data_IF_178870674472
#
_entry.id   IF_178870674472
#
_cell.length_a   1.000
_cell.length_b   1.000
_cell.length_c   1.000
_cell.angle_alpha   90.00
_cell.angle_beta   90.00
_cell.angle_gamma   90.00
#
_symmetry.space_group_name_H-M   'P 1'
#
loop_
_entity.id
_entity.type
_entity.pdbx_description
1 polymer ?
#
# COMPACT_ATOMS: atom_id res chain seq x y z
N UNK A 1 4.18 -7.94 33.70
CA UNK A 1 4.67 -6.86 33.22
C UNK A 1 4.02 -7.02 31.74
N UNK A 2 4.13 -5.24 31.48
CA UNK A 2 4.15 -5.64 29.72
C UNK A 2 5.06 -5.99 28.88
N UNK A 3 4.63 -6.84 27.50
CA UNK A 3 5.70 -7.45 26.72
C UNK A 3 6.85 -6.48 26.51
N UNK A 4 8.01 -6.27 26.46
CA UNK A 4 9.15 -5.46 26.16
C UNK A 4 9.11 -5.78 24.33
N UNK A 5 8.99 -4.80 23.17
CA UNK A 5 8.96 -4.78 22.05
C UNK A 5 9.44 -3.46 21.95
N UNK A 6 10.70 -3.86 20.87
CA UNK A 6 11.41 -3.24 19.78
C UNK A 6 10.74 -3.09 18.61
N UNK A 7 10.58 -1.99 18.09
CA UNK A 7 9.80 -1.74 16.89
C UNK A 7 10.92 -0.83 15.85
N UNK A 8 11.39 -1.52 14.52
CA UNK A 8 12.19 -1.15 13.99
C UNK A 8 11.63 -0.99 12.67
N UNK A 9 11.31 0.75 12.36
CA UNK A 9 10.25 0.69 11.13
C UNK A 9 10.48 1.89 10.23
N UNK A 10 10.05 2.03 9.45
CA UNK A 10 10.45 2.84 8.47
C UNK A 10 9.71 4.28 9.32
N UNK A 11 9.48 5.90 9.52
CA UNK A 11 9.51 6.73 9.88
C UNK A 11 9.30 7.84 8.79
N UNK A 12 8.93 8.68 8.61
CA UNK A 12 8.33 9.83 7.59
C UNK A 12 9.42 11.15 8.01
N UNK A 13 10.09 11.91 7.32
CA UNK A 13 10.50 11.78 5.99
C UNK A 13 11.03 10.63 5.20
N UNK A 14 10.75 10.21 4.05
CA UNK A 14 9.50 10.36 3.03
C UNK A 14 8.53 10.07 3.53
N UNK A 15 7.77 10.69 3.21
CA UNK A 15 6.22 10.35 3.10
C UNK A 15 5.77 9.21 2.36
N UNK A 16 5.48 8.17 2.38
CA UNK A 16 4.52 6.66 1.69
C UNK A 16 3.92 6.15 2.67
N UNK A 17 3.34 5.35 1.89
CA UNK A 17 2.45 4.14 2.62
C UNK A 17 2.86 3.91 4.04
N UNK A 18 3.77 3.00 3.64
CA UNK A 18 4.74 2.39 4.98
C UNK A 18 5.16 2.90 5.65
N UNK A 19 5.80 4.38 5.55
CA UNK A 19 5.92 5.25 6.51
C UNK A 19 4.97 5.78 7.44
N UNK A 20 4.01 5.80 6.71
CA UNK A 20 2.69 6.39 7.25
C UNK A 20 2.11 5.58 8.70
N UNK A 21 2.11 4.17 8.02
CA UNK A 21 1.70 3.48 9.25
C UNK A 21 2.47 3.30 10.12
N UNK A 22 4.22 3.35 9.83
CA UNK A 22 4.74 2.70 11.24
C UNK A 22 4.95 4.07 11.58
N UNK A 23 4.31 5.66 11.14
CA UNK A 23 3.75 6.72 11.77
C UNK A 23 2.46 6.56 12.84
N UNK A 24 1.36 5.74 12.46
CA UNK A 24 0.37 5.45 13.10
C UNK A 24 0.56 4.46 14.67
N UNK A 25 1.56 3.63 14.05
CA UNK A 25 2.17 2.63 15.32
C UNK A 25 2.64 3.29 16.71
N UNK A 26 3.96 4.27 15.82
CA UNK A 26 4.94 5.06 16.53
C UNK A 26 3.79 5.95 17.56
N UNK A 27 2.79 6.39 16.87
CA UNK A 27 2.30 7.46 18.03
C UNK A 27 0.93 6.50 18.49
N UNK A 28 0.55 5.74 18.59
CA UNK A 28 -0.20 4.68 18.69
C UNK A 28 -0.42 4.95 20.76
N UNK A 29 -1.26 5.39 21.21
CA UNK A 29 -1.56 4.82 22.53
C UNK A 29 -1.71 3.75 23.04
N UNK A 30 -2.70 2.89 22.34
CA UNK A 30 -2.89 1.69 22.28
C UNK A 30 -2.04 0.80 22.55
N UNK A 31 -0.98 0.81 21.63
CA UNK A 31 0.55 0.37 21.03
C UNK A 31 1.15 0.30 22.76
N UNK A 32 1.55 1.94 23.03
CA UNK A 32 2.71 2.01 24.17
C UNK A 32 1.80 1.93 25.33
N UNK A 33 0.10 1.71 25.51
CA UNK A 33 -0.71 1.01 26.86
C UNK A 33 -0.32 -0.73 26.77
N UNK A 34 -0.64 -1.12 25.64
CA UNK A 34 -0.27 -2.73 25.56
C UNK A 34 1.08 -3.07 25.64
N UNK A 35 1.94 -2.63 25.21
CA UNK A 35 3.41 -2.72 25.31
C UNK A 35 4.61 -1.99 25.86
N UNK A 36 5.51 -2.17 26.61
CA UNK A 36 7.08 -1.76 27.08
C UNK A 36 7.69 -1.65 25.86
N UNK A 37 7.18 -0.12 24.71
CA UNK A 37 7.59 -0.12 23.60
C UNK A 37 8.98 0.99 23.37
N UNK A 38 9.81 -0.01 22.30
CA UNK A 38 10.69 1.38 22.16
C UNK A 38 10.85 1.43 20.50
N UNK A 39 11.16 2.60 19.92
CA UNK A 39 11.04 2.14 18.55
C UNK A 39 12.38 2.71 18.00
N UNK A 40 13.15 2.61 17.01
CA UNK A 40 14.01 3.02 15.90
C UNK A 40 13.71 3.04 14.33
N UNK A 41 13.78 3.99 13.79
CA UNK A 41 13.87 4.56 12.64
C UNK A 41 14.93 3.94 11.94
N UNK A 42 14.34 3.34 10.79
CA UNK A 42 15.25 2.23 9.90
C UNK A 42 15.31 3.59 8.43
N UNK A 43 14.57 4.69 7.98
CA UNK A 43 14.39 5.05 7.57
C UNK A 43 15.87 6.23 7.35
N UNK A 44 16.84 6.04 6.13
CA UNK A 44 18.33 6.55 5.82
C UNK A 44 18.01 7.42 4.69
N UNK A 45 17.19 7.87 4.14
CA UNK A 45 16.61 8.59 3.28
C UNK A 45 16.06 9.75 3.62
N UNK A 46 16.58 11.27 3.21
CA UNK A 46 15.90 12.20 3.79
C UNK A 46 14.84 12.67 2.89
N UNK A 47 14.80 12.39 1.67
CA UNK A 47 13.93 12.81 0.47
C UNK A 47 13.76 11.84 -0.50
N UNK A 48 12.45 11.58 -1.23
CA UNK A 48 12.26 10.47 -1.96
C UNK A 48 13.26 10.44 -3.57
N UNK A 49 13.54 11.76 -3.38
CA UNK A 49 14.62 11.88 -4.29
C UNK A 49 16.37 11.33 -4.17
N UNK A 50 16.15 11.25 -2.97
CA UNK A 50 17.14 10.70 -2.51
C UNK A 50 17.15 8.85 -2.14
N UNK A 51 16.32 8.26 -2.58
CA UNK A 51 16.53 6.66 -2.59
C UNK A 51 16.82 6.08 -3.83
N UNK A 52 17.96 5.35 -3.80
CA UNK A 52 18.10 5.12 -4.54
C UNK A 52 20.38 5.48 -4.60
N UNK A 53 20.34 6.27 -4.67
CA UNK A 53 21.39 6.88 -4.60
C UNK A 53 22.53 6.91 -3.90
N UNK A 54 23.48 6.07 -3.76
CA UNK A 54 24.38 5.23 -3.01
C UNK A 54 25.66 6.34 -2.11
N UNK A 55 26.21 6.11 -1.45
CA UNK A 55 27.66 7.00 -1.05
C UNK A 55 27.91 7.02 0.68
N UNK A 56 29.20 6.92 0.75
CA UNK A 56 29.95 7.01 1.97
C UNK A 56 28.69 7.40 3.12
N UNK A 57 28.36 8.37 2.82
CA UNK A 57 27.72 9.12 4.20
C UNK A 57 26.11 8.12 4.44
N UNK A 58 25.63 7.62 3.23
CA UNK A 58 24.29 6.59 3.22
C UNK A 58 24.88 5.12 4.15
N UNK A 59 26.24 4.48 3.89
CA UNK A 59 27.15 3.32 4.51
C UNK A 59 27.08 3.49 5.76
N UNK A 60 27.61 4.39 6.24
CA UNK A 60 27.66 5.46 7.71
C UNK A 60 26.66 5.51 8.53
N UNK A 61 25.56 6.27 7.73
CA UNK A 61 24.29 6.34 8.67
C UNK A 61 23.88 4.84 8.68
N UNK A 62 23.60 4.22 7.86
CA UNK A 62 23.09 2.48 8.00
C UNK A 62 24.18 1.73 9.51
N UNK A 63 25.54 2.21 8.96
CA UNK A 63 26.12 1.21 10.54
C UNK A 63 25.57 2.21 11.81
N UNK A 64 25.32 3.39 11.88
CA UNK A 64 24.73 3.96 13.12
C UNK A 64 23.42 3.52 13.73
N UNK A 65 22.62 2.87 12.27
CA UNK A 65 21.19 2.31 12.39
C UNK A 65 21.91 1.29 13.26
N UNK A 66 22.06 0.05 12.68
CA UNK A 66 22.89 -0.72 13.31
C UNK A 66 23.42 -0.84 15.07
N UNK A 67 23.90 0.32 14.72
CA UNK A 67 24.57 0.25 16.34
C UNK A 67 23.50 0.81 17.54
N UNK A 68 22.46 1.69 16.89
CA UNK A 68 21.50 2.14 17.54
C UNK A 68 20.68 0.88 17.98
N UNK A 69 20.32 0.21 17.27
CA UNK A 69 19.65 -1.72 17.21
C UNK A 69 20.10 -2.21 18.11
N UNK A 70 21.44 -2.22 18.04
CA UNK A 70 22.36 -3.42 19.09
C UNK A 70 22.03 -2.88 20.15
N UNK A 71 22.53 -1.25 20.42
CA UNK A 71 22.07 -1.12 21.81
C UNK A 71 21.17 -1.68 22.26
N UNK A 72 19.86 -1.34 21.68
CA UNK A 72 18.51 -0.89 22.23
C UNK A 72 18.15 -2.65 22.51
N UNK A 73 18.44 -3.47 21.87
CA UNK A 73 17.95 -4.92 22.01
C UNK A 73 19.46 -5.35 23.60
N UNK A 74 20.39 -4.88 23.55
CA UNK A 74 21.20 -4.80 24.93
C UNK A 74 20.79 -4.58 26.02
N UNK A 75 20.51 -3.17 25.91
CA UNK A 75 19.76 -2.40 26.95
C UNK A 75 18.59 -2.92 27.72
N UNK A 76 17.18 -2.87 26.29
CA UNK A 76 16.10 -2.98 27.06
C UNK A 76 15.69 -4.65 26.84
N UNK A 77 16.67 -5.46 26.68
CA UNK A 77 16.31 -6.69 26.53
C UNK A 77 15.03 -7.25 25.68
N UNK A 78 14.55 -6.90 24.93
CA UNK A 78 12.97 -6.62 24.52
C UNK A 78 12.64 -8.17 24.27
N UNK A 79 11.61 -8.84 24.08
CA UNK A 79 10.91 -10.05 24.13
C UNK A 79 10.53 -10.01 22.56
N UNK A 80 10.45 -9.45 22.17
CA UNK A 80 10.57 -9.13 20.51
C UNK A 80 10.57 -7.88 19.89
N UNK A 81 11.60 -8.00 18.68
CA UNK A 81 12.16 -7.66 17.51
C UNK A 81 10.91 -7.50 16.51
N UNK A 82 10.07 -6.41 15.92
CA UNK A 82 9.56 -6.04 15.48
C UNK A 82 10.09 -5.51 14.30
N UNK A 83 9.97 -5.85 13.09
CA UNK A 83 10.56 -4.86 11.86
C UNK A 83 9.76 -5.03 10.53
N UNK A 84 9.66 -3.91 9.63
CA UNK A 84 8.94 -3.45 8.29
C UNK A 84 9.89 -3.10 7.56
N UNK A 85 10.54 -4.89 6.83
CA UNK A 85 11.32 -4.97 6.02
C UNK A 85 10.40 -4.01 4.47
N UNK A 86 11.23 -4.12 3.31
CA UNK A 86 11.25 -4.19 2.08
C UNK A 86 11.45 -5.27 1.62
N UNK A 87 10.12 -6.10 0.83
CA UNK A 87 10.32 -7.72 0.39
C UNK A 87 11.15 -7.68 -1.12
N UNK A 88 11.69 -6.64 -1.55
CA UNK A 88 12.70 -7.00 -2.99
C UNK A 88 13.22 -5.65 -3.22
N UNK A 89 14.21 -5.65 -4.36
CA UNK A 89 14.86 -4.79 -4.61
C UNK A 89 16.11 -4.01 -3.95
N UNK A 90 16.76 -3.30 -4.29
CA UNK A 90 18.22 -2.88 -3.49
C UNK A 90 17.66 -2.66 -1.96
N UNK A 91 16.41 -1.98 -1.47
CA UNK A 91 16.34 -1.69 0.02
C UNK A 91 16.67 -3.31 0.70
N UNK A 92 15.13 -4.44 0.27
CA UNK A 92 15.31 -5.56 0.54
C UNK A 92 17.33 -6.06 1.67
N UNK A 93 18.07 -5.82 0.24
CA UNK A 93 19.62 -6.71 0.68
C UNK A 93 19.94 -5.61 2.13
N UNK A 94 19.56 -4.40 2.73
CA UNK A 94 20.12 -3.90 3.66
C UNK A 94 19.23 -3.82 4.25
N UNK A 95 17.73 -4.06 4.71
CA UNK A 95 17.09 -4.88 5.78
C UNK A 95 16.88 -6.61 5.90
N UNK A 96 17.88 -7.22 4.94
CA UNK A 96 18.12 -8.24 5.26
C UNK A 96 19.27 -8.44 6.46
N UNK A 97 19.81 -7.31 6.26
CA UNK A 97 21.39 -7.24 7.18
C UNK A 97 20.91 -6.88 7.99
N UNK A 98 20.09 -5.78 8.54
CA UNK A 98 19.26 -6.12 9.66
C UNK A 98 18.51 -6.89 10.17
N UNK A 99 17.74 -7.58 9.33
CA UNK A 99 16.96 -9.10 10.19
C UNK A 99 17.58 -10.03 10.53
N UNK A 100 18.91 -10.07 10.01
CA UNK A 100 19.85 -11.81 10.16
C UNK A 100 20.72 -10.85 11.40
N UNK A 101 20.88 -9.34 11.76
CA UNK A 101 21.66 -9.05 12.76
C UNK A 101 20.50 -9.35 14.13
N UNK A 102 19.18 -8.73 13.68
CA UNK A 102 18.48 -8.78 15.15
C UNK A 102 18.19 -10.16 15.43
N UNK A 103 18.00 -11.22 14.51
CA UNK A 103 18.20 -12.61 15.19
C UNK A 103 19.24 -13.17 15.54
N UNK A 104 20.69 -12.84 15.22
CA UNK A 104 22.05 -12.92 16.10
C UNK A 104 21.60 -12.21 17.28
N UNK A 105 21.17 -11.08 17.61
CA UNK A 105 21.23 -10.31 19.27
C UNK A 105 20.29 -10.62 19.91
N UNK A 106 19.30 -11.10 19.53
CA UNK A 106 18.29 -11.90 20.17
C UNK A 106 18.34 -13.67 20.46
N UNK A 107 18.77 -13.61 21.81
CA UNK A 107 19.23 -15.10 22.64
C UNK A 107 17.86 -16.27 22.23
N UNK A 108 16.54 -16.10 21.95
CA UNK A 108 15.55 -17.34 21.29
C UNK A 108 15.43 -16.84 20.15
N UNK A 109 15.05 -18.26 19.26
CA UNK A 109 14.97 -18.19 17.87
C UNK A 109 13.42 -17.92 17.73
N UNK A 110 12.53 -17.45 16.71
CA UNK A 110 11.54 -16.89 16.74
C UNK A 110 10.99 -15.85 16.98
N UNK A 111 11.80 -15.31 17.69
CA UNK A 111 11.49 -13.17 18.39
C UNK A 111 11.97 -12.37 17.20
N UNK A 112 11.54 -12.65 16.20
CA UNK A 112 11.48 -11.91 14.95
C UNK A 112 10.38 -11.69 14.78
N UNK A 113 9.96 -10.68 14.46
CA UNK A 113 8.52 -10.93 13.41
C UNK A 113 8.37 -8.93 12.02
N UNK A 114 8.48 -9.94 10.99
CA UNK A 114 8.63 -8.78 9.64
C UNK A 114 7.46 -9.28 9.52
N UNK A 115 6.69 -7.50 9.67
CA UNK A 115 5.27 -6.93 8.88
C UNK A 115 6.00 -6.33 7.67
N UNK A 116 5.12 -6.79 6.49
CA UNK A 116 5.62 -6.27 4.90
C UNK A 116 4.30 -5.21 4.49
N UNK A 117 4.63 -4.08 4.17
CA UNK A 117 3.72 -3.15 3.47
C UNK A 117 4.36 -3.09 2.01
N UNK A 118 4.62 -4.09 1.37
CA UNK A 118 5.12 -3.80 0.21
C UNK A 118 5.13 -5.28 -0.59
N UNK A 119 5.27 -5.93 -1.69
CA UNK A 119 5.36 -7.19 -2.13
C UNK A 119 6.10 -7.41 -2.96
N UNK A 120 6.92 -8.70 -3.30
CA UNK A 120 8.28 -8.60 -4.69
C UNK A 120 9.02 -9.26 -4.25
N UNK A 121 8.77 -10.77 -2.85
CA UNK A 121 8.98 -11.76 -2.99
C UNK A 121 8.96 -12.51 -4.36
N UNK A 122 7.81 -13.00 -4.37
CA UNK A 122 7.47 -13.98 -5.67
C UNK A 122 7.96 -13.86 -7.09
N UNK A 123 8.08 -12.17 -7.44
CA UNK A 123 8.83 -11.99 -8.51
C UNK A 123 10.68 -12.15 -8.21
N UNK A 124 10.98 -12.71 -7.28
CA UNK A 124 12.38 -12.72 -7.11
C UNK A 124 12.92 -14.29 -6.85
N UNK A 125 12.31 -14.85 -6.72
CA UNK A 125 12.30 -16.35 -5.94
C UNK A 125 12.87 -17.14 -7.25
N UNK A 126 13.32 -16.87 -7.90
CA UNK A 126 13.84 -17.96 -9.08
C UNK A 126 14.83 -17.23 -9.22
N UNK A 127 15.43 -15.94 -8.78
CA UNK A 127 17.10 -16.17 -8.67
C UNK A 127 17.67 -16.30 -7.46
N UNK A 128 18.61 -17.31 -7.72
CA UNK A 128 18.96 -18.71 -7.35
C UNK A 128 19.80 -17.22 -5.78
N UNK A 129 20.44 -16.69 -6.25
CA UNK A 129 20.96 -15.23 -5.05
C UNK A 129 19.86 -14.78 -4.05
N UNK A 130 18.67 -14.62 -4.49
CA UNK A 130 17.66 -13.91 -3.73
C UNK A 130 16.60 -15.20 -3.05
N UNK A 131 16.94 -16.46 -3.62
CA UNK A 131 15.89 -17.53 -3.28
C UNK A 131 16.74 -17.71 -1.68
N UNK A 132 18.65 -17.10 -1.79
CA UNK A 132 19.46 -18.35 -0.86
C UNK A 132 18.94 -17.56 0.08
N UNK A 133 18.48 -16.00 -0.37
CA UNK A 133 19.13 -15.41 1.20
C UNK A 133 17.13 -15.12 1.45
N UNK A 134 16.34 -15.16 0.95
CA UNK A 134 14.73 -15.82 1.23
C UNK A 134 14.69 -16.69 2.40
N UNK A 135 15.44 -17.75 1.75
CA UNK A 135 15.41 -18.85 2.77
C UNK A 135 16.03 -18.75 4.09
N UNK A 136 17.19 -17.80 4.07
CA UNK A 136 17.93 -17.36 5.46
C UNK A 136 16.85 -16.28 5.89
N UNK A 137 16.60 -14.88 5.27
CA UNK A 137 15.13 -14.21 5.73
C UNK A 137 13.88 -14.68 6.66
N UNK A 138 13.21 -15.33 5.79
CA UNK A 138 12.28 -16.15 6.77
C UNK A 138 12.16 -17.29 7.40
N UNK A 139 13.57 -17.64 7.60
CA UNK A 139 13.33 -18.82 8.55
C UNK A 139 13.44 -18.40 9.96
N UNK A 140 12.97 -19.07 11.09
CA UNK A 140 12.40 -18.52 12.37
C UNK A 140 11.79 -17.25 12.79
N UNK A 141 10.92 -16.92 11.82
CA UNK A 141 10.54 -15.52 12.01
C UNK A 141 8.89 -15.72 12.27
N UNK A 142 8.06 -14.63 12.31
CA UNK A 142 6.56 -14.47 11.94
C UNK A 142 6.14 -13.47 11.40
N UNK A 143 5.46 -13.75 10.63
CA UNK A 143 4.81 -12.41 9.80
C UNK A 143 3.82 -11.88 9.70
N UNK A 144 3.51 -10.96 9.14
CA UNK A 144 2.91 -10.27 9.32
C UNK A 144 2.00 -9.80 7.50
N UNK A 145 1.72 -9.82 7.57
CA UNK A 145 1.05 -9.65 6.25
C UNK A 145 -0.53 -8.62 6.36
N UNK A 146 -0.47 -7.42 5.15
CA UNK A 146 -1.67 -6.46 5.31
C UNK A 146 -3.13 -7.36 4.55
N UNK A 147 -3.32 -8.57 4.05
CA UNK A 147 -4.32 -9.07 3.68
C UNK A 147 -3.73 -10.64 2.99
N UNK A 148 -4.58 -11.86 3.23
CA UNK A 148 -4.68 -13.15 2.57
C UNK A 148 -3.79 -13.32 1.32
N UNK A 149 -4.43 -12.29 0.32
CA UNK A 149 -3.98 -12.57 -0.85
C UNK A 149 -2.62 -12.24 -1.01
N UNK A 150 -1.71 -11.86 -0.26
CA UNK A 150 -0.42 -11.60 0.00
C UNK A 150 0.45 -12.41 0.01
N UNK A 151 -0.64 -13.79 1.12
CA UNK A 151 0.66 -14.93 1.15
C UNK A 151 0.91 -15.62 -0.23
N UNK A 152 0.40 -15.92 -1.13
CA UNK A 152 1.13 -16.50 -2.17
C UNK A 152 2.70 -15.11 -2.53
N UNK A 153 2.92 -14.04 -2.03
CA UNK A 153 3.97 -13.79 -2.46
C UNK A 153 5.19 -13.85 -1.48
N UNK A 154 5.00 -14.45 -0.60
CA UNK A 154 5.65 -15.04 1.12
C UNK A 154 5.61 -16.99 0.87
N UNK A 155 4.94 -17.94 0.25
CA UNK A 155 4.14 -18.89 0.65
C UNK A 155 5.04 -19.91 0.44
N UNK A 156 6.73 -19.65 -0.43
CA UNK A 156 7.29 -20.57 -0.34
C UNK A 156 8.37 -20.97 0.49
N UNK A 157 8.57 -19.90 1.21
CA UNK A 157 9.11 -19.46 2.65
C UNK A 157 8.85 -19.28 3.75
N UNK A 158 7.40 -19.38 4.19
CA UNK A 158 6.95 -19.37 5.53
C UNK A 158 5.63 -20.30 5.41
N UNK A 159 5.49 -20.94 6.78
CA UNK A 159 4.17 -22.11 6.43
C UNK A 159 2.93 -20.46 6.71
N UNK A 160 1.47 -20.84 6.74
CA UNK A 160 0.27 -20.44 7.30
C UNK A 160 0.34 -20.26 8.21
N UNK A 161 0.96 -21.38 9.29
CA UNK A 161 0.36 -20.89 10.59
C UNK A 161 1.59 -20.19 11.59
N UNK A 162 2.62 -19.61 10.33
CA UNK A 162 3.71 -18.53 11.32
C UNK A 162 3.24 -17.07 10.68
N UNK A 163 1.86 -16.75 9.86
CA UNK A 163 1.34 -15.90 8.96
C UNK A 163 0.75 -15.66 9.94
N UNK A 164 0.37 -13.83 9.99
CA UNK A 164 -0.75 -13.16 10.66
C UNK A 164 -1.34 -12.56 9.66
N UNK A 165 -2.60 -11.56 9.70
CA UNK A 165 -2.93 -10.37 8.58
C UNK A 165 -4.05 -9.69 8.96
N UNK A 166 -3.29 -8.34 8.90
CA UNK A 166 -3.15 -6.89 9.91
C UNK A 166 -3.83 -6.35 8.17
N UNK A 167 -4.86 -5.58 8.52
CA UNK A 167 -4.67 -4.65 7.42
C UNK A 167 -4.45 -3.07 7.69
N UNK A 168 -4.07 -2.28 6.57
CA UNK A 168 -3.93 -1.48 7.58
C UNK A 168 -4.81 -0.24 8.09
N UNK A 169 -4.93 1.03 8.04
CA UNK A 169 -6.00 1.54 8.60
C UNK A 169 -5.20 3.62 8.62
N UNK A 170 -6.68 4.13 8.33
CA UNK A 170 -6.24 5.41 8.09
C UNK A 170 -7.05 5.73 8.95
N UNK A 171 -6.74 7.35 9.64
CA UNK A 171 -7.34 8.01 10.54
C UNK A 171 -9.02 8.35 10.13
N UNK A 172 -9.87 8.10 10.63
CA UNK A 172 -11.72 8.56 10.17
C UNK A 172 -11.16 10.14 10.31
N UNK A 173 -11.81 10.36 9.47
CA UNK A 173 -11.85 11.80 9.22
C UNK A 173 -13.00 12.71 9.11
N UNK A 174 -14.11 12.05 9.38
CA UNK A 174 -15.84 12.17 10.02
C UNK A 174 -16.57 12.21 8.51
N UNK A 175 -15.80 12.24 7.33
CA UNK A 175 -16.31 12.09 5.94
C UNK A 175 -18.34 11.84 5.99
N UNK A 176 -18.93 12.98 5.96
CA UNK A 176 -20.38 12.03 5.24
C UNK A 176 -20.51 12.55 4.16
N UNK A 177 -20.70 11.29 3.19
CA UNK A 177 -20.74 10.95 1.86
C UNK A 177 -22.43 12.32 1.76
N UNK A 178 -21.86 13.28 1.04
CA UNK A 178 -23.26 13.96 0.74
C UNK A 178 -23.30 13.18 -0.83
N UNK A 179 -24.68 13.78 -1.66
CA UNK A 179 -24.89 13.46 -2.52
C UNK A 179 -24.05 14.03 -3.85
N UNK A 180 -23.55 13.67 -4.52
CA UNK A 180 -22.81 14.40 -5.09
C UNK A 180 -23.77 14.09 -6.98
N UNK A 181 -23.59 15.72 -6.92
CA UNK A 181 -24.81 16.20 -8.02
C UNK A 181 -24.04 16.93 -8.89
N UNK A 182 -23.03 16.17 -9.90
CA UNK A 182 -22.37 16.79 -10.96
C UNK A 182 -23.33 16.50 -12.38
N UNK A 183 -23.24 17.87 -12.73
CA UNK A 183 -23.72 17.81 -14.25
C UNK A 183 -23.02 16.70 -15.09
N UNK A 184 -21.75 16.43 -15.28
CA UNK A 184 -20.92 15.71 -15.45
C UNK A 184 -19.94 15.09 -14.69
N UNK A 185 -20.33 13.60 -14.36
CA UNK A 185 -19.88 12.42 -13.41
C UNK A 185 -18.06 12.33 -13.30
N UNK A 186 -17.68 12.70 -11.81
CA UNK A 186 -16.03 12.92 -12.01
C UNK A 186 -15.71 11.55 -11.60
N UNK A 187 -14.45 11.23 -12.38
CA UNK A 187 -13.34 10.05 -11.98
C UNK A 187 -12.36 10.40 -11.46
N UNK A 188 -11.99 10.05 -10.50
CA UNK A 188 -10.47 10.38 -9.64
C UNK A 188 -9.37 8.95 -9.59
N UNK A 189 -8.09 9.42 -10.63
CA UNK A 189 -6.89 9.21 -10.81
C UNK A 189 -6.22 9.59 -9.64
N UNK A 190 -5.92 8.90 -8.44
CA UNK A 190 -5.20 9.23 -7.43
C UNK A 190 -3.55 8.55 -7.41
N UNK A 191 -2.52 8.70 -8.13
CA UNK A 191 -1.56 7.73 -7.25
C UNK A 191 -0.76 8.61 -8.48
N UNK A 192 0.92 8.56 -8.07
CA UNK A 192 1.68 8.43 -9.25
C UNK A 192 1.57 8.46 -10.44
N UNK A 193 2.23 9.35 -11.95
CA UNK A 193 2.03 9.15 -12.93
C UNK A 193 2.81 7.72 -13.65
N UNK A 194 2.57 6.98 -13.43
CA UNK A 194 3.16 5.67 -13.66
C UNK A 194 2.79 4.43 -14.89
N UNK A 195 3.70 4.03 -15.93
CA UNK A 195 2.67 2.83 -16.45
C UNK A 195 2.57 1.58 -16.01
N UNK A 196 3.59 1.03 -14.78
CA UNK A 196 2.81 0.22 -13.53
C UNK A 196 1.34 0.43 -12.90
N UNK A 197 0.99 1.63 -13.09
CA UNK A 197 -0.28 2.12 -12.51
C UNK A 197 -1.37 1.95 -13.19
N UNK A 198 -1.12 1.08 -14.44
CA UNK A 198 -1.99 1.02 -15.38
C UNK A 198 -2.39 2.27 -16.70
N UNK A 199 -1.71 3.08 -16.50
CA UNK A 199 -1.69 4.53 -16.98
C UNK A 199 -2.25 4.70 -18.54
N UNK A 200 -2.00 3.49 -19.23
CA UNK A 200 -2.21 3.23 -20.32
C UNK A 200 -3.75 2.72 -20.64
N UNK A 201 -3.81 1.55 -20.17
CA UNK A 201 -4.80 1.13 -20.11
C UNK A 201 -6.29 1.80 -19.43
N UNK A 202 -6.13 2.69 -18.72
CA UNK A 202 -6.95 3.50 -17.94
C UNK A 202 -6.87 4.54 -19.37
N UNK A 203 -6.43 5.28 -20.31
CA UNK A 203 -6.46 6.79 -20.93
C UNK A 203 -7.20 5.55 -22.51
N UNK A 204 -6.76 4.45 -22.56
CA UNK A 204 -7.70 3.46 -23.39
C UNK A 204 -9.01 3.30 -23.12
N UNK A 205 -9.11 2.93 -22.04
CA UNK A 205 -10.47 3.09 -21.00
C UNK A 205 -11.46 4.27 -21.50
N UNK A 206 -10.71 5.41 -21.00
CA UNK A 206 -11.47 6.52 -21.41
C UNK A 206 -11.53 7.03 -22.61
N UNK A 207 -10.75 6.73 -24.18
CA UNK A 207 -11.04 6.61 -25.30
C UNK A 207 -12.31 6.07 -25.24
N UNK A 208 -11.96 4.56 -25.30
CA UNK A 208 -13.92 4.05 -25.32
C UNK A 208 -14.88 4.56 -25.05
N UNK A 209 -14.87 5.23 -23.43
CA UNK A 209 -15.88 5.57 -23.01
C UNK A 209 -16.43 6.69 -24.04
N UNK A 210 -15.42 7.64 -24.22
CA UNK A 210 -15.68 8.76 -25.15
C UNK A 210 -16.45 8.44 -26.54
N UNK A 211 -15.63 7.70 -26.77
CA UNK A 211 -15.86 6.64 -28.92
C UNK A 211 -18.12 6.35 -28.18
N UNK A 212 -18.29 5.74 -26.85
CA UNK A 212 -19.26 5.78 -26.79
C UNK A 212 -20.03 6.74 -26.83
N UNK A 213 -19.85 7.48 -26.44
CA UNK A 213 -20.27 9.01 -26.18
C UNK A 213 -20.73 9.43 -24.76
N UNK A 214 -20.38 8.85 -23.82
CA UNK A 214 -20.40 8.46 -22.27
C UNK A 214 -19.59 10.10 -21.75
N UNK A 215 -20.23 10.42 -21.03
CA UNK A 215 -19.89 12.19 -20.68
C UNK A 215 -19.14 11.92 -19.33
N UNK A 216 -17.95 12.58 -19.06
CA UNK A 216 -17.36 12.42 -17.82
C UNK A 216 -16.44 13.68 -17.95
N UNK A 217 -15.68 14.11 -16.51
CA UNK A 217 -14.33 14.22 -16.76
C UNK A 217 -13.47 13.50 -15.25
N UNK A 218 -12.23 13.44 -15.70
CA UNK A 218 -11.22 12.63 -15.45
C UNK A 218 -10.24 13.42 -14.54
N UNK A 219 -9.68 13.41 -13.66
CA UNK A 219 -9.14 14.17 -12.45
C UNK A 219 -7.34 13.10 -12.47
N UNK A 220 -6.31 13.32 -12.80
CA UNK A 220 -5.44 12.52 -12.55
C UNK A 220 -4.99 13.73 -11.66
N UNK A 221 -4.60 12.77 -10.54
CA UNK A 221 -3.89 13.53 -8.69
C UNK A 221 -2.65 13.02 -9.03
N UNK A 222 -1.38 13.52 -9.01
CA UNK A 222 -0.11 12.83 -8.29
C UNK A 222 1.10 13.22 -9.32
N UNK A 223 2.26 13.19 -8.85
CA UNK A 223 3.12 13.15 -9.10
C UNK A 223 4.16 12.67 -10.37
N UNK A 224 4.43 13.35 -11.55
CA UNK A 224 5.43 12.45 -13.06
C UNK A 224 6.43 12.21 -11.97
N UNK A 225 6.77 11.33 -12.97
CA UNK A 225 7.93 10.04 -12.52
C UNK A 225 8.94 10.17 -13.44
N UNK A 226 10.38 9.60 -13.67
CA UNK A 226 11.18 9.27 -14.64
C UNK A 226 10.71 8.28 -15.55
N UNK A 227 9.54 7.83 -15.36
CA UNK A 227 9.02 6.57 -16.48
C UNK A 227 8.16 7.36 -17.09
N UNK A 228 7.31 8.71 -16.74
CA UNK A 228 6.45 9.00 -17.33
C UNK A 228 6.72 10.50 -17.27
N UNK A 229 7.23 11.61 -18.56
CA UNK A 229 7.54 12.99 -18.23
C UNK A 229 6.18 13.62 -18.33
N UNK A 230 6.62 14.64 -18.25
CA UNK A 230 5.15 15.58 -18.23
C UNK A 230 4.22 15.77 -20.11
N UNK A 231 5.41 15.70 -20.84
CA UNK A 231 5.53 16.05 -22.30
C UNK A 231 4.86 14.41 -22.60
N UNK A 232 5.32 13.45 -22.91
CA UNK A 232 5.20 12.23 -22.58
C UNK A 232 3.16 12.03 -22.21
N UNK A 233 3.23 12.37 -21.27
CA UNK A 233 2.08 12.46 -20.18
C UNK A 233 1.08 13.49 -21.06
N UNK A 234 1.69 14.71 -21.35
CA UNK A 234 0.52 15.43 -22.42
C UNK A 234 0.08 15.29 -24.24
N UNK A 235 0.99 14.18 -24.32
CA UNK A 235 1.63 13.55 -25.99
C UNK A 235 0.27 12.34 -25.45
N UNK A 236 0.57 11.45 -24.63
CA UNK A 236 -0.25 10.59 -24.49
C UNK A 236 -2.20 11.23 -24.39
N UNK A 237 -2.47 11.87 -23.99
CA UNK A 237 -3.51 12.44 -23.12
C UNK A 237 -3.99 13.51 -24.80
N UNK A 238 -3.46 13.34 -25.86
CA UNK A 238 -3.56 14.15 -26.85
C UNK A 238 -3.75 12.96 -28.24
N UNK A 239 -2.83 12.03 -28.09
CA UNK A 239 -3.35 10.91 -28.94
C UNK A 239 -4.14 9.86 -28.86
N UNK A 240 -5.07 9.81 -27.45
CA UNK A 240 -6.06 9.40 -27.14
C UNK A 240 -7.16 9.68 -27.05
N UNK A 241 -7.01 11.91 -27.69
CA UNK A 241 -8.28 12.48 -27.96
C UNK A 241 -8.87 13.16 -26.36
N UNK A 242 -8.38 12.87 -25.57
CA UNK A 242 -8.80 13.34 -24.25
C UNK A 242 -8.30 14.41 -23.17
N UNK A 243 -7.96 15.36 -23.92
CA UNK A 243 -7.34 16.87 -23.21
C UNK A 243 -8.95 18.04 -23.06
N UNK A 244 -10.25 17.37 -23.24
CA UNK A 244 -11.24 18.02 -23.24
C UNK A 244 -11.93 17.51 -21.73
N UNK A 245 -12.00 16.74 -21.87
CA UNK A 245 -12.65 15.66 -20.68
C UNK A 245 -12.04 14.87 -19.20
N UNK A 246 -10.48 15.62 -19.55
CA UNK A 246 -9.11 15.19 -18.05
C UNK A 246 -8.39 16.61 -17.72
N UNK A 247 -8.01 16.44 -16.33
CA UNK A 247 -7.27 17.25 -15.71
C UNK A 247 -6.07 16.99 -15.44
N UNK A 248 -4.97 17.70 -15.38
CA UNK A 248 -3.99 16.82 -14.53
C UNK A 248 -3.52 18.17 -13.63
N UNK A 249 -3.18 17.64 -12.32
CA UNK A 249 -3.65 18.78 -11.25
C UNK A 249 -2.06 18.64 -10.45
N UNK A 250 -1.21 17.83 -10.66
CA UNK A 250 0.09 17.29 -10.30
C UNK A 250 -0.16 17.07 -8.54
N UNK A 251 0.72 16.86 -7.82
CA UNK A 251 0.71 16.00 -6.08
C UNK A 251 -0.03 16.84 -5.54
N UNK A 252 -1.03 16.04 -4.95
CA UNK A 252 -1.65 17.20 -3.32
C UNK A 252 -1.48 16.17 -2.12
N UNK A 253 -2.04 16.92 -1.09
CA UNK A 253 -1.68 16.95 0.40
C UNK A 253 -2.83 17.16 0.90
N UNK A 254 -3.07 16.33 1.96
CA UNK A 254 -4.12 17.08 3.00
C UNK A 254 -5.41 17.57 2.38
N UNK A 255 -5.94 18.62 3.19
CA UNK A 255 -7.21 18.53 2.62
C UNK A 255 -6.90 19.40 0.94
N UNK A 256 -6.55 19.92 0.22
CA UNK A 256 -6.65 19.46 -1.05
C UNK A 256 -6.35 18.13 -1.96
N UNK A 257 -5.90 17.16 -1.02
CA UNK A 257 -6.00 15.80 -1.92
C UNK A 257 -7.50 15.55 -1.39
N UNK A 258 -7.74 15.99 -0.52
CA UNK A 258 -9.07 15.21 0.39
C UNK A 258 -10.43 15.54 -0.66
N UNK A 259 -10.69 17.20 -0.53
CA UNK A 259 -11.04 17.58 -2.11
C UNK A 259 -11.37 16.88 -2.83
N UNK A 260 -10.54 16.78 -3.45
CA UNK A 260 -10.80 15.31 -4.75
C UNK A 260 -11.24 13.72 -4.80
N UNK A 261 -11.20 13.35 -3.26
CA UNK A 261 -12.08 12.36 -3.17
C UNK A 261 -13.88 12.81 -2.78
N UNK A 262 -13.47 14.15 -2.22
CA UNK A 262 -15.31 14.75 -2.50
C UNK A 262 -16.03 15.09 -3.10
N UNK A 263 -15.30 15.11 -4.52
CA UNK A 263 -15.87 15.48 -5.58
C UNK A 263 -16.08 14.25 -6.02
N UNK A 264 -15.10 13.64 -6.18
CA UNK A 264 -14.92 12.40 -6.65
C UNK A 264 -16.72 10.95 -7.01
N UNK A 265 -16.84 10.59 -7.89
CA UNK A 265 -17.99 9.60 -8.29
C UNK A 265 -17.68 8.55 -8.07
N UNK A 266 -16.53 8.46 -8.71
CA UNK A 266 -15.76 6.98 -9.10
C UNK A 266 -14.09 6.88 -8.62
N UNK A 267 -13.81 6.15 -8.03
CA UNK A 267 -12.29 6.17 -7.75
C UNK A 267 -11.00 5.05 -8.84
N UNK A 268 -10.42 5.27 -9.23
CA UNK A 268 -10.12 4.02 -9.92
C UNK A 268 -8.77 3.90 -10.06
N UNK A 269 -8.40 2.24 -10.46
CA UNK A 269 -6.79 2.12 -9.75
C UNK A 269 -6.87 0.84 -10.61
N UNK A 270 -5.98 1.02 -11.69
CA UNK A 270 -5.76 -0.32 -12.73
C UNK A 270 -4.56 -0.70 -12.19
N UNK A 271 -3.45 -0.71 -11.14
CA UNK A 271 -2.44 -1.03 -11.16
C UNK A 271 -1.81 -2.20 -11.69
N UNK A 272 -0.90 -2.15 -12.12
CA UNK A 272 0.06 -4.34 -12.14
C UNK A 272 0.62 -4.91 -10.74
N UNK A 273 0.51 -4.12 -9.87
CA UNK A 273 1.31 -4.29 -8.46
C UNK A 273 0.35 -3.64 -7.47
N UNK A 274 0.11 -3.88 -6.36
CA UNK A 274 0.12 -3.12 -5.50
C UNK A 274 0.19 -4.31 -4.35
N UNK A 275 0.51 -3.94 -2.94
CA UNK A 275 0.82 -4.10 -1.32
C UNK A 275 -1.00 -4.28 -1.02
N UNK A 276 -0.96 -2.94 -0.75
CA UNK A 276 -2.51 -2.68 0.16
C UNK A 276 -2.42 -0.77 -0.24
N UNK A 277 -3.45 -0.55 -1.02
CA UNK A 277 -3.16 1.19 -1.52
C UNK A 277 -3.84 1.90 -0.76
N UNK A 278 -3.39 2.78 0.50
CA UNK A 278 -4.29 3.09 1.23
C UNK A 278 -5.49 4.84 0.26
N UNK A 279 -4.94 4.99 -0.83
CA UNK A 279 -6.09 5.80 -1.42
C UNK A 279 -7.20 4.72 -1.68
N UNK A 280 -7.63 3.62 -2.03
CA UNK A 280 -8.99 2.67 -1.99
C UNK A 280 -8.96 2.62 -0.58
N UNK A 281 -8.88 2.86 0.61
CA UNK A 281 -9.55 2.97 2.05
C UNK A 281 -9.82 5.09 2.07
N UNK A 282 -9.03 6.09 1.13
CA UNK A 282 -9.51 6.97 1.20
C UNK A 282 -10.55 6.84 0.36
N UNK A 283 -11.11 6.23 -0.33
CA UNK A 283 -12.15 6.61 -1.68
C UNK A 283 -13.29 5.81 -0.82
N UNK A 284 -12.81 4.83 -0.14
CA UNK A 284 -14.17 4.07 0.90
C UNK A 284 -14.55 5.23 2.10
N UNK A 285 -13.70 6.02 3.03
CA UNK A 285 -14.18 6.88 3.70
C UNK A 285 -15.29 7.94 3.21
N UNK A 286 -14.50 8.23 1.58
CA UNK A 286 -15.78 9.40 1.27
C UNK A 286 -17.12 8.96 0.56
N UNK A 287 -17.27 7.42 0.89
CA UNK A 287 -18.10 7.07 -0.05
C UNK A 287 -18.06 6.75 -1.82
N UNK A 288 -16.77 6.89 -1.89
CA UNK A 288 -16.57 6.56 -3.44
C UNK A 288 -16.67 4.82 -4.07
N UNK A 289 -17.38 4.77 -4.69
CA UNK A 289 -16.79 3.60 -5.26
C UNK A 289 -15.71 2.81 -6.00
N UNK A 290 -14.90 1.81 -5.99
CA UNK A 290 -13.61 1.96 -6.26
C UNK A 290 -13.99 0.72 -7.48
N UNK A 291 -13.32 1.22 -8.35
CA UNK A 291 -12.48 0.15 -9.74
C UNK A 291 -11.12 0.22 -10.47
N UNK A 292 -10.85 -1.75 -9.56
CA UNK A 292 -9.61 -1.86 -9.58
C UNK A 292 -8.92 -3.18 -9.98
N UNK A 293 -8.13 -3.17 -10.31
CA UNK A 293 -7.53 -4.54 -10.60
C UNK A 293 -7.32 -5.36 -9.50
N UNK A 294 -7.64 -7.05 -9.73
CA UNK A 294 -8.00 -7.76 -8.94
C UNK A 294 -5.76 -8.41 -8.61
N UNK A 295 -5.34 -7.10 -7.63
CA UNK A 295 -3.82 -7.33 -7.21
C UNK A 295 -3.36 -7.00 -6.14
N UNK A 296 -2.43 -8.14 -5.85
CA UNK A 296 -1.80 -7.80 -4.02
C UNK A 296 -3.19 -7.84 -3.01
N UNK A 297 -2.91 -6.98 -2.22
CA UNK A 297 -4.18 -7.10 -1.24
C UNK A 297 -5.66 -6.11 -1.39
N UNK A 298 -5.95 -5.48 -2.45
CA UNK A 298 -7.09 -4.71 -3.23
C UNK A 298 -8.36 -5.74 -3.31
N UNK A 299 -8.25 -7.23 -3.64
CA UNK A 299 -9.26 -7.93 -3.11
C UNK A 299 -9.83 -8.37 -1.65
N UNK A 300 -8.71 -7.74 -0.73
CA UNK A 300 -8.83 -7.75 0.58
C UNK A 300 -9.69 -6.46 0.93
N UNK A 301 -9.25 -5.24 0.20
CA UNK A 301 -10.04 -4.30 0.27
C UNK A 301 -11.60 -3.77 -0.66
N UNK A 302 -11.56 -3.83 -1.90
CA UNK A 302 -12.52 -3.93 -2.16
C UNK A 302 -13.50 -5.74 -2.31
N UNK A 303 -15.04 -4.81 -2.36
CA UNK A 303 -15.86 -6.15 -2.06
C UNK A 303 -16.45 -6.07 -3.56
N UNK A 304 -16.04 -7.28 -4.92
CA UNK A 304 -16.80 -7.12 -6.28
C UNK A 304 -18.27 -7.08 -6.16
N UNK A 305 -18.30 -5.91 -7.31
CA UNK A 305 -19.97 -6.27 -6.93
C UNK A 305 -20.74 -5.45 -6.02
N UNK A 306 -20.03 -5.53 -4.64
CA UNK A 306 -20.59 -4.66 -3.55
C UNK A 306 -19.76 -3.31 -3.03
N UNK A 307 -18.54 -3.29 -2.87
CA UNK A 307 -18.07 -1.87 -2.64
C UNK A 307 -17.65 -0.77 -4.26
N UNK A 308 -17.42 -1.73 -5.01
CA UNK A 308 -16.38 -1.28 -6.58
C UNK A 308 -16.48 -2.69 -7.37
N UNK A 309 -15.55 -2.66 -7.90
CA UNK A 309 -15.24 -3.48 -9.45
C UNK A 309 -14.02 -3.89 -8.90
N UNK A 310 -13.58 -5.61 -9.22
CA UNK A 310 -12.68 -6.04 -9.18
C UNK A 310 -12.43 -6.20 -10.73
N UNK A 311 -10.96 -5.61 -11.49
CA UNK A 311 -10.92 -6.26 -12.86
C UNK A 311 -9.37 -6.62 -12.91
N UNK A 312 -9.68 -8.22 -13.97
CA UNK A 312 -8.47 -8.98 -14.64
C UNK A 312 -7.70 -8.14 -14.96
N UNK A 313 -6.32 -9.19 -14.81
CA UNK A 313 -5.52 -8.94 -16.01
C UNK A 313 -5.31 -9.65 -17.09
N UNK A 314 -5.30 -9.78 -18.35
CA UNK A 314 -5.08 -10.41 -19.55
C UNK A 314 -3.81 -10.86 -20.31
N UNK A 315 -3.41 -9.64 -20.00
CA UNK A 315 -1.62 -9.89 -20.57
C UNK A 315 -0.37 -10.00 -19.64
N UNK A 316 -0.04 -11.26 -19.48
CA UNK A 316 0.97 -11.03 -18.48
C UNK A 316 2.14 -10.27 -19.24
N UNK A 317 3.17 -9.73 -18.18
CA UNK A 317 3.83 -8.69 -18.77
C UNK A 317 5.50 -9.62 -17.96
N UNK A 318 5.57 -9.78 -16.81
CA UNK A 318 6.58 -10.51 -16.01
C UNK A 318 5.59 -11.66 -15.16
N UNK A 319 6.84 -12.23 -14.34
CA UNK A 319 6.46 -12.73 -13.71
C UNK A 319 5.33 -12.09 -12.42
N UNK A 320 4.06 -12.93 -12.51
CA UNK A 320 2.43 -12.66 -12.52
C UNK A 320 2.36 -11.41 -11.88
N UNK A 321 3.07 -10.42 -12.88
CA UNK A 321 2.53 -9.32 -13.40
C UNK A 321 1.39 -9.48 -14.45
N UNK A 322 -0.22 -9.06 -14.50
CA UNK A 322 -0.76 -8.82 -15.80
C UNK A 322 -1.07 -7.22 -16.16
N UNK A 323 -1.25 -7.06 -16.98
CA UNK A 323 -2.05 -5.70 -17.58
C UNK A 323 -3.48 -5.75 -16.91
N UNK A 324 -4.28 -5.24 -16.71
CA UNK A 324 -5.42 -5.05 -16.54
C UNK A 324 -5.93 -4.89 -17.90
N UNK A 325 -7.60 -5.64 -18.39
CA UNK A 325 -8.23 -5.49 -18.91
C UNK A 325 -8.75 -3.41 -19.35
N UNK A 326 -8.26 -2.89 -20.25
CA UNK A 326 -8.93 -2.01 -20.77
C UNK A 326 -10.64 -1.86 -20.79
N UNK A 327 -10.95 -2.85 -21.66
CA UNK A 327 -12.45 -3.17 -22.13
C UNK A 327 -13.12 -3.30 -21.15
N UNK A 328 -12.37 -4.22 -20.09
CA UNK A 328 -13.15 -4.52 -18.53
C UNK A 328 -13.33 -3.13 -18.07
N UNK A 329 -12.25 -2.92 -18.40
CA UNK A 329 -12.25 -1.25 -17.11
C UNK A 329 -13.36 -0.29 -17.49
N UNK A 330 -13.47 0.16 -19.22
CA UNK A 330 -13.82 0.96 -19.74
C UNK A 330 -15.43 0.80 -19.53
N UNK A 331 -16.01 -0.78 -19.55
CA UNK A 331 -17.16 -1.34 -19.08
C UNK A 331 -18.10 -1.03 -17.54
N UNK A 332 -16.61 -1.59 -16.71
CA UNK A 332 -17.15 -1.40 -14.90
C UNK A 332 -17.52 0.05 -14.89
N UNK A 333 -16.54 1.14 -15.63
CA UNK A 333 -16.57 2.70 -15.06
C UNK A 333 -17.86 2.98 -15.80
N UNK A 334 -18.39 2.59 -17.35
CA UNK A 334 -18.98 3.01 -18.05
C UNK A 334 -20.48 2.76 -16.53
N UNK A 335 -20.69 1.59 -16.39
CA UNK A 335 -21.50 0.90 -15.61
C UNK A 335 -22.15 1.89 -14.37
N UNK A 336 -20.76 2.77 -13.31
CA UNK A 336 -21.01 3.01 -12.38
C UNK A 336 -21.30 4.95 -12.67
N UNK A 337 -20.57 5.60 -14.11
CA UNK A 337 -21.27 6.93 -14.59
C UNK A 337 -22.83 6.17 -15.13
N UNK A 338 -23.35 5.54 -15.61
CA UNK A 338 -24.63 5.70 -16.34
C UNK A 338 -25.78 5.01 -15.14
N UNK A 339 -25.34 3.83 -14.23
CA UNK A 339 -26.07 3.96 -12.87
C UNK A 339 -25.75 4.41 -11.68
N UNK A 340 -26.59 5.82 -11.45
CA UNK A 340 -26.20 6.34 -10.21
C UNK A 340 -26.69 5.77 -9.01
N UNK A 341 -27.80 4.85 -9.12
CA UNK A 341 -28.20 3.81 -7.64
C UNK A 341 -27.50 3.37 -7.21
N UNK A 342 -26.79 2.66 -8.34
CA UNK A 342 -25.62 1.42 -8.02
C UNK A 342 -24.37 1.86 -7.48
N UNK A 343 -24.34 3.07 -8.11
CA UNK A 343 -22.85 3.86 -7.59
C UNK A 343 -22.82 4.48 -6.32
N UNK A 344 -24.04 5.58 -5.98
CA UNK A 344 -24.54 5.55 -4.29
C UNK A 344 -24.63 4.26 -3.54
N UNK A 345 -25.00 3.12 -3.56
CA UNK A 345 -25.07 2.04 -2.82
C UNK A 345 -23.57 1.21 -2.61
N UNK A 346 -23.22 1.44 -3.89
CA UNK A 346 -21.77 0.59 -3.80
C UNK A 346 -20.80 1.82 -2.72
N UNK A 347 -20.51 3.03 -2.92
CA UNK A 347 -20.18 3.87 -1.87
C UNK A 347 -20.23 3.83 -0.79
N UNK A 348 -21.87 3.73 -0.20
CA UNK A 348 -22.00 3.55 0.81
C UNK A 348 -21.69 2.07 1.97
N UNK A 349 -21.79 1.08 0.97
CA UNK A 349 -21.21 0.00 1.23
C UNK A 349 -19.67 -0.07 1.43
N UNK A 350 -18.68 0.68 0.74
CA UNK A 350 -17.32 0.88 0.85
C UNK A 350 -17.49 2.01 2.42
N UNK A 351 -17.77 2.86 2.54
CA UNK A 351 -18.00 3.57 3.94
C UNK A 351 -18.29 3.03 5.09
N UNK A 352 -19.13 2.20 4.95
CA UNK A 352 -19.31 1.10 6.17
C UNK A 352 -18.11 0.09 5.99
N UNK A 353 -17.76 -0.67 5.66
CA UNK A 353 -16.42 -1.42 5.27
C UNK A 353 -15.29 -0.66 5.88
N UNK A 354 -15.29 0.44 5.63
CA UNK A 354 -14.45 1.20 6.38
C UNK A 354 -14.16 1.60 7.38
N UNK A 355 -15.25 1.74 7.79
CA UNK A 355 -15.77 2.00 9.23
C UNK A 355 -15.38 1.43 10.31
N UNK A 356 -15.90 -0.10 9.75
CA UNK A 356 -15.22 -1.34 10.55
C UNK A 356 -14.56 -2.22 10.39
N UNK A 357 -13.80 -1.57 9.25
CA UNK A 357 -12.41 -2.41 9.43
C UNK A 357 -11.39 -2.02 8.67
N UNK A 358 -11.16 -0.77 8.14
CA UNK A 358 -9.91 0.19 8.05
C UNK A 358 -9.89 1.53 8.73
N UNK A 359 -10.50 1.72 9.85
CA UNK A 359 -10.60 2.94 10.59
C UNK A 359 -8.87 2.67 11.29
N UNK A 360 -8.36 4.33 11.76
CA UNK A 360 -6.58 4.01 12.64
C UNK A 360 -7.41 2.96 13.54
N UNK A 361 -8.64 2.66 14.48
CA UNK A 361 -8.70 2.89 15.58
C UNK A 361 -8.97 1.29 15.61
N UNK A 362 -9.26 0.59 14.38
CA UNK A 362 -9.67 -0.87 13.87
C UNK A 362 -7.99 -1.09 13.78
N UNK A 363 -7.59 -0.83 12.84
CA UNK A 363 -6.16 -1.28 12.55
C UNK A 363 -5.18 -1.39 13.97
N UNK A 364 -5.41 -0.12 14.81
CA UNK A 364 -4.42 -0.52 16.47
C UNK A 364 -4.70 -1.81 17.26
N UNK A 365 -6.24 -1.97 17.06
CA UNK A 365 -6.72 -2.94 17.65
C UNK A 365 -6.28 -4.65 17.48
N UNK A 366 -6.56 -4.40 16.00
CA UNK A 366 -6.15 -5.80 15.14
C UNK A 366 -4.30 -5.63 15.90
N UNK A 367 -3.44 -4.66 15.26
CA UNK A 367 -2.23 -4.74 15.91
C UNK A 367 -1.99 -5.50 16.87
N UNK A 368 -2.32 -4.76 17.95
CA UNK A 368 -1.77 -5.15 19.24
C UNK A 368 -2.62 -6.37 19.67
N UNK A 369 -3.98 -6.85 19.38
CA UNK A 369 -4.42 -7.90 19.57
C UNK A 369 -3.42 -9.51 18.91
N UNK A 370 -2.73 -9.17 17.75
CA UNK A 370 -2.06 -9.97 16.82
C UNK A 370 -0.80 -10.24 17.57
N UNK A 371 -0.11 -8.65 18.09
CA UNK A 371 1.08 -9.27 18.75
C UNK A 371 1.17 -9.53 20.51
N UNK A 372 0.24 -9.65 20.82
CA UNK A 372 0.12 -10.10 22.15
C UNK A 372 -0.47 -11.64 21.88
N UNK A 373 -1.26 -12.60 21.08
CA UNK A 373 -1.24 -13.69 20.55
C UNK A 373 0.15 -14.23 20.17
N UNK A 374 0.81 -13.45 19.29
CA UNK A 374 2.55 -14.25 19.23
C UNK A 374 2.82 -14.04 20.18
N UNK A 375 3.12 -12.94 21.16
CA UNK A 375 3.34 -12.86 22.48
C UNK A 375 3.21 -13.99 23.15
N UNK A 376 2.05 -14.68 23.48
CA UNK A 376 1.62 -15.45 24.54
C UNK A 376 1.71 -16.92 23.75
N UNK A 377 2.07 -17.28 22.73
CA UNK A 377 2.00 -18.59 22.19
C UNK A 377 3.51 -18.58 21.69
N UNK A 378 4.46 -18.40 22.50
CA UNK A 378 5.91 -18.51 22.07
C UNK A 378 6.44 -18.97 23.02
#
# INVERSE_FOLDING_TARGET
MKPRVLFVLHLPPPVHGASMVGKYIHDSEKVKEAFDAQFVNLTTASSLEDIGKGGWKKLWSFCEKLREIRKAIKTQRPDWVYVTPNSAGSPFYKDYVVVQLCKRWMKEKGRVMLHFHNKGVQTRQERWLDDKLYRRFFKDVKVILLGKPLYEDVKKYVEEKDVWYCANGIPDNGACPEEKVHEVPRILWLTNIMRTKGLMEYLDALRMLKERGVRFQADFVGGLTKEVTGDEFELALTVHGLNDCTSYVGKKYGPEKEAYFREANIFVLPSYTEAFPLTILEAMQWGVPVVASTVGGISAEVGDGETGFLIGGKVPIMDNMFRPDALELADKIETLLTDKELRVRMGKAGKLKFQQEFTLEAFEKRFVEILSQVSTNS
#
